data_IF_969703443437
#
_entry.id   IF_969703443437
#
_cell.length_a   1.000
_cell.length_b   1.000
_cell.length_c   1.000
_cell.angle_alpha   90.00
_cell.angle_beta   90.00
_cell.angle_gamma   90.00
#
_symmetry.space_group_name_H-M   'P 1'
#
loop_
_entity.id
_entity.type
_entity.pdbx_description
1 polymer ?
#
# COMPACT_ATOMS: atom_id res chain seq x y z
N UNK A 1 18.00 2.04 3.33
CA UNK A 1 16.77 1.63 2.74
C UNK A 1 15.68 2.37 2.65
N UNK A 2 14.54 1.56 1.32
CA UNK A 2 13.45 2.09 1.31
C UNK A 2 12.25 1.08 1.50
N UNK A 3 11.14 1.65 1.90
CA UNK A 3 10.32 0.81 2.18
C UNK A 3 8.93 1.41 1.17
N UNK A 4 8.70 -0.01 0.62
CA UNK A 4 7.59 0.41 -0.74
C UNK A 4 6.41 -0.14 0.30
N UNK A 5 4.70 0.90 -0.52
CA UNK A 5 4.10 0.38 0.24
C UNK A 5 2.94 -0.13 -1.13
N UNK A 6 2.05 -0.72 -1.41
CA UNK A 6 1.33 -0.94 -2.27
C UNK A 6 -0.47 -0.88 -1.82
N UNK A 7 -1.22 0.24 -2.16
CA UNK A 7 -2.57 0.35 -1.07
C UNK A 7 -3.45 -0.04 -2.35
N UNK A 8 -4.97 -0.95 -1.77
CA UNK A 8 -6.12 -0.93 -2.20
C UNK A 8 -5.98 -2.35 -2.66
N UNK A 9 -5.03 -3.08 -2.72
CA UNK A 9 -5.17 -4.67 -3.42
C UNK A 9 -5.69 -5.84 -2.18
N UNK A 10 -5.34 -6.87 -2.72
CA UNK A 10 -5.10 -7.29 -3.88
C UNK A 10 -6.67 -7.38 -5.12
N UNK A 11 -5.92 -7.11 -6.40
CA UNK A 11 -6.43 -6.84 -7.60
C UNK A 11 -6.10 -7.68 -8.70
N UNK A 12 -6.98 -8.61 -9.23
CA UNK A 12 -6.19 -9.63 -10.21
C UNK A 12 -5.78 -9.02 -11.16
N UNK A 13 -4.70 -9.12 -12.22
CA UNK A 13 -3.88 -9.24 -13.42
C UNK A 13 -2.30 -7.73 -12.27
N UNK A 14 -3.17 -7.14 -11.93
CA UNK A 14 -2.37 -6.09 -11.14
C UNK A 14 -1.59 -6.63 -10.12
N UNK A 15 -1.90 -7.46 -9.24
CA UNK A 15 -0.80 -7.53 -8.07
C UNK A 15 -0.02 -8.76 -8.54
N UNK A 16 -0.49 -9.33 -9.53
CA UNK A 16 0.70 -10.78 -10.07
C UNK A 16 1.52 -9.80 -10.79
N UNK A 17 1.35 -8.73 -11.73
CA UNK A 17 2.29 -7.97 -12.05
C UNK A 17 3.07 -6.96 -11.23
N UNK A 18 2.70 -6.64 -10.34
CA UNK A 18 3.78 -5.99 -9.05
C UNK A 18 4.78 -6.86 -8.67
N UNK A 19 3.84 -7.91 -7.95
CA UNK A 19 4.80 -9.14 -7.38
C UNK A 19 5.99 -9.85 -8.02
N UNK A 20 5.47 -10.06 -9.81
CA UNK A 20 6.90 -10.45 -10.63
C UNK A 20 7.65 -9.41 -10.74
N UNK A 21 6.78 -8.01 -10.85
CA UNK A 21 8.18 -6.86 -10.95
C UNK A 21 9.15 -6.76 -9.57
N UNK A 22 8.57 -6.72 -8.36
CA UNK A 22 9.11 -6.61 -7.40
C UNK A 22 10.31 -8.10 -7.31
N UNK A 23 9.99 -9.04 -7.45
CA UNK A 23 10.84 -10.16 -7.38
C UNK A 23 12.06 -9.83 -8.56
N UNK A 24 11.49 -9.10 -10.28
CA UNK A 24 12.80 -9.18 -10.66
C UNK A 24 13.92 -8.17 -10.19
N UNK A 25 13.93 -7.28 -9.10
CA UNK A 25 14.09 -6.61 -8.17
C UNK A 25 14.88 -6.87 -7.10
N UNK A 26 14.65 -8.10 -6.78
CA UNK A 26 14.72 -8.39 -4.96
C UNK A 26 14.35 -7.74 -4.22
N UNK A 27 13.35 -7.30 -4.47
CA UNK A 27 12.09 -6.01 -3.99
C UNK A 27 11.27 -6.65 -2.90
N UNK A 28 11.34 -6.50 -1.47
CA UNK A 28 10.23 -6.51 -0.81
C UNK A 28 9.10 -5.36 -0.16
N UNK A 29 7.90 -5.94 -0.22
CA UNK A 29 6.79 -4.47 0.25
C UNK A 29 6.24 -4.81 1.24
N UNK A 30 4.93 -3.99 1.58
CA UNK A 30 4.28 -3.67 2.41
C UNK A 30 2.86 -3.74 1.41
N UNK A 31 1.82 -4.68 1.60
CA UNK A 31 0.72 -4.27 0.73
C UNK A 31 -0.65 -3.62 1.81
N UNK A 32 -1.14 -2.84 1.99
CA UNK A 32 -2.08 -2.77 2.38
C UNK A 32 -3.48 -2.56 1.97
N UNK A 33 -3.91 -3.71 2.48
CA UNK A 33 -4.78 -4.36 1.26
C UNK A 33 -6.57 -4.32 1.95
N UNK A 34 -7.37 -4.20 1.38
CA UNK A 34 -8.78 -4.10 1.45
C UNK A 34 -9.17 -5.51 2.12
N UNK A 35 -9.88 -5.53 3.03
CA UNK A 35 -10.34 -6.60 3.51
C UNK A 35 -11.71 -7.60 2.37
N UNK A 36 -11.93 -6.44 1.52
CA UNK A 36 -13.30 -7.67 0.66
C UNK A 36 -12.73 -7.66 -0.85
N UNK A 37 -11.64 -7.24 -0.99
CA UNK A 37 -10.75 -7.97 -1.65
C UNK A 37 -9.93 -9.15 -1.43
N UNK A 38 -9.68 -9.17 0.02
CA UNK A 38 -8.98 -10.37 0.43
C UNK A 38 -10.22 -11.58 0.09
N UNK A 39 -10.93 -11.22 1.08
CA UNK A 39 -12.59 -12.38 0.41
C UNK A 39 -12.58 -12.21 -0.45
N UNK A 40 -12.51 -11.34 -1.60
CA UNK A 40 -12.79 -12.32 -3.41
C UNK A 40 -11.81 -13.08 -3.67
N UNK A 41 -10.33 -12.76 -2.84
CA UNK A 41 -9.45 -12.86 -3.83
C UNK A 41 -8.38 -13.51 -3.03
N UNK A 42 -8.91 -14.79 -2.26
CA UNK A 42 -8.22 -15.37 -1.21
C UNK A 42 -6.47 -15.54 -1.57
N UNK A 43 -6.70 -16.61 -2.99
CA UNK A 43 -5.23 -16.93 -3.38
C UNK A 43 -4.44 -16.14 -4.04
N UNK A 44 -4.97 -14.81 -4.37
CA UNK A 44 -3.86 -13.77 -4.47
C UNK A 44 -3.49 -13.19 -3.04
N UNK A 45 -4.19 -13.11 -2.21
CA UNK A 45 -3.63 -12.64 -1.08
C UNK A 45 -2.49 -13.47 -0.32
N UNK A 46 -2.93 -14.75 -1.01
CA UNK A 46 -2.02 -16.20 -0.19
C UNK A 46 -0.41 -16.13 -0.94
N UNK A 47 -0.92 -15.65 -2.05
CA UNK A 47 0.48 -14.99 -3.00
C UNK A 47 1.05 -14.30 -2.53
N UNK A 48 0.74 -13.06 -1.90
CA UNK A 48 1.57 -12.04 -1.47
C UNK A 48 2.20 -12.22 -0.64
N UNK A 49 1.48 -12.77 0.72
CA UNK A 49 2.53 -13.49 1.42
C UNK A 49 3.39 -14.61 0.91
N UNK A 50 3.27 -15.52 0.66
CA UNK A 50 4.16 -16.64 0.26
C UNK A 50 5.06 -16.22 -0.52
N UNK A 51 5.29 -15.18 -1.14
CA UNK A 51 6.14 -14.20 -2.45
C UNK A 51 6.87 -13.44 -0.86
N UNK A 52 6.81 -13.47 0.50
CA UNK A 52 7.62 -12.72 1.43
C UNK A 52 7.41 -11.58 1.55
N UNK A 53 6.09 -10.91 1.05
CA UNK A 53 5.65 -9.26 1.49
C UNK A 53 5.46 -9.37 2.51
N UNK A 54 5.04 -8.18 3.51
CA UNK A 54 4.18 -8.15 4.06
C UNK A 54 2.90 -7.20 3.96
N UNK A 55 1.67 -7.34 5.14
CA UNK A 55 0.18 -7.06 4.41
C UNK A 55 0.08 -5.97 5.76
N UNK A 56 -0.32 -5.23 5.57
CA UNK A 56 -1.32 -4.06 6.14
C UNK A 56 -2.87 -3.95 6.33
N UNK A 57 -3.69 -3.43 7.10
CA UNK A 57 -5.24 -3.66 6.92
C UNK A 57 -5.25 -2.35 6.39
N UNK A 58 -5.97 -2.18 5.36
CA UNK A 58 -6.83 -0.78 4.56
C UNK A 58 -8.00 -0.61 4.94
N UNK A 59 -8.41 -0.67 5.90
CA UNK A 59 -10.40 -1.13 5.99
C UNK A 59 -11.01 -2.30 5.01
N UNK A 60 -12.11 -2.65 5.30
CA UNK A 60 -13.01 -3.72 4.78
C UNK A 60 -13.23 -2.86 3.65
N UNK A 61 -13.80 -2.16 3.31
CA UNK A 61 -14.93 -1.26 2.52
C UNK A 61 -14.26 -0.07 1.77
N UNK A 62 -12.75 -0.06 2.07
CA UNK A 62 -12.20 1.45 1.76
C UNK A 62 -13.04 2.71 1.92
N UNK A 63 -13.47 2.81 3.40
CA UNK A 63 -14.30 3.99 4.13
C UNK A 63 -13.31 4.88 4.15
N UNK A 64 -13.52 6.05 4.45
CA UNK A 64 -12.93 7.17 4.90
C UNK A 64 -13.43 7.36 6.57
N UNK A 65 -12.45 7.88 7.22
CA UNK A 65 -12.55 7.96 8.62
C UNK A 65 -13.66 9.47 9.00
N UNK A 66 -13.49 10.33 8.52
CA UNK A 66 -14.15 11.56 8.35
C UNK A 66 -15.40 11.63 8.30
N UNK A 67 -16.29 11.88 9.07
CA UNK A 67 -17.89 11.43 8.47
C UNK A 67 -18.42 10.17 9.24
N UNK A 68 -17.55 9.42 9.52
CA UNK A 68 -18.17 8.25 10.10
C UNK A 68 -18.05 8.52 11.95
N UNK A 69 -18.75 7.79 12.99
CA UNK A 69 -18.95 7.78 14.18
C UNK A 69 -17.41 6.75 14.04
N UNK A 70 -16.81 6.67 15.54
CA UNK A 70 -15.82 5.78 15.95
C UNK A 70 -15.88 4.34 16.02
N UNK A 71 -17.26 4.14 15.78
CA UNK A 71 -18.04 2.42 16.13
C UNK A 71 -17.76 1.81 15.09
N UNK A 72 -19.06 2.73 13.85
CA UNK A 72 -19.10 2.05 12.39
C UNK A 72 -17.41 2.28 11.94
N UNK A 73 -16.83 2.84 12.26
CA UNK A 73 -15.53 2.31 11.67
C UNK A 73 -14.45 2.13 11.99
N UNK A 74 -14.57 1.64 13.50
CA UNK A 74 -13.92 0.61 14.00
C UNK A 74 -14.38 -0.43 13.48
N UNK A 75 -15.38 -0.88 13.63
CA UNK A 75 -16.30 -2.28 12.69
C UNK A 75 -15.97 -2.61 11.13
N UNK A 76 -15.60 -1.66 10.45
CA UNK A 76 -15.07 -1.93 9.30
C UNK A 76 -13.78 -2.35 9.13
N UNK A 77 -12.86 -1.44 9.92
CA UNK A 77 -11.32 -2.32 10.69
C UNK A 77 -11.54 -3.35 10.95
N UNK A 78 -12.10 -4.00 12.03
CA UNK A 78 -11.77 -4.89 12.77
C UNK A 78 -12.40 -6.39 11.70
N UNK A 79 -13.49 -6.07 11.01
CA UNK A 79 -14.02 -6.92 10.09
C UNK A 79 -13.15 -7.45 8.65
N UNK A 80 -12.29 -6.29 8.56
CA UNK A 80 -11.14 -6.53 7.71
C UNK A 80 -9.75 -7.32 8.41
N UNK A 81 -9.97 -7.06 9.81
CA UNK A 81 -8.73 -7.49 10.02
C UNK A 81 -8.93 -8.67 10.57
N UNK A 82 -10.62 -9.48 10.63
CA UNK A 82 -10.59 -10.77 10.41
C UNK A 82 -9.98 -11.92 9.39
N UNK A 83 -9.62 -11.05 8.05
CA UNK A 83 -9.53 -11.69 7.43
C UNK A 83 -7.71 -11.15 7.25
N UNK A 84 -7.15 -10.16 7.19
CA UNK A 84 -6.06 -9.90 6.80
C UNK A 84 -4.81 -10.19 8.78
N UNK A 85 -5.06 -10.18 9.31
CA UNK A 85 -4.34 -10.69 10.76
C UNK A 85 -3.16 -9.51 10.47
N UNK A 86 -3.13 -8.51 10.65
CA UNK A 86 -1.87 -7.38 10.65
C UNK A 86 -1.95 -6.98 11.82
N UNK A 87 -0.93 -6.29 12.89
CA UNK A 87 -0.91 -4.80 13.54
C UNK A 87 -0.91 -3.53 12.45
N UNK A 88 -0.62 -3.85 11.85
CA UNK A 88 -0.46 -2.58 10.55
C UNK A 88 -1.97 -1.99 9.50
N UNK A 89 -1.92 -1.08 10.10
CA UNK A 89 -2.52 -0.22 9.94
C UNK A 89 -2.96 1.45 8.92
N UNK A 90 -3.40 1.15 7.50
CA UNK A 90 -3.66 2.54 6.76
C UNK A 90 -4.69 3.07 7.19
N UNK A 91 -5.38 4.33 7.01
CA UNK A 91 -6.65 5.02 7.06
C UNK A 91 -6.68 5.18 5.02
N UNK A 92 -7.47 5.02 5.17
CA UNK A 92 -7.89 5.39 3.49
C UNK A 92 -8.12 7.02 3.46
N UNK A 93 -7.20 7.38 2.50
CA UNK A 93 -7.24 8.87 1.98
C UNK A 93 -6.52 9.54 3.09
N UNK A 94 -5.31 8.67 4.33
CA UNK A 94 -5.24 9.43 5.23
C UNK A 94 -5.83 10.68 6.09
N UNK A 95 -7.52 10.03 5.88
CA UNK A 95 -8.81 10.28 6.27
C UNK A 95 -9.01 10.00 7.63
N UNK A 96 -8.55 10.07 8.92
CA UNK A 96 -9.08 9.78 10.14
C UNK A 96 -8.80 10.37 11.24
N UNK A 97 -10.28 10.55 12.06
CA UNK A 97 -10.31 11.78 12.85
C UNK A 97 -9.18 11.60 14.61
N UNK A 98 -8.92 12.10 15.37
CA UNK A 98 -8.17 11.95 16.07
C UNK A 98 -8.64 10.93 17.63
N UNK A 99 -10.10 10.76 17.42
CA UNK A 99 -10.79 9.84 18.68
C UNK A 99 -10.61 8.67 17.96
N UNK A 100 -10.75 7.95 16.54
CA UNK A 100 -10.17 6.92 16.07
C UNK A 100 -8.90 6.49 16.10
N UNK A 101 -8.27 7.57 15.63
CA UNK A 101 -6.17 7.73 15.52
C UNK A 101 -5.77 7.11 17.17
N UNK A 102 -6.38 7.61 18.22
CA UNK A 102 -6.66 6.94 19.29
C UNK A 102 -6.29 5.76 19.64
N UNK A 103 -8.09 5.15 19.45
CA UNK A 103 -8.82 4.30 19.75
C UNK A 103 -7.41 3.16 19.01
N UNK A 104 -7.83 3.28 17.67
CA UNK A 104 -7.50 2.31 16.73
C UNK A 104 -5.60 1.99 16.99
N UNK A 105 -5.09 3.08 17.15
CA UNK A 105 -3.85 3.20 17.53
C UNK A 105 -3.01 2.30 19.13
N UNK A 106 -4.17 1.86 19.79
CA UNK A 106 -3.64 1.15 21.14
C UNK A 106 -3.60 -0.22 20.25
N UNK A 107 -4.34 -0.84 19.05
CA UNK A 107 -4.15 -2.30 18.41
C UNK A 107 -3.56 -2.52 17.16
N UNK A 108 -3.24 -1.04 16.54
CA UNK A 108 -2.74 -1.10 15.19
C UNK A 108 -1.33 0.33 15.31
N UNK A 109 -0.16 -0.16 14.71
CA UNK A 109 0.67 0.76 14.45
C UNK A 109 0.37 1.16 13.20
N UNK A 110 -0.35 2.99 12.80
CA UNK A 110 -1.00 3.42 11.97
C UNK A 110 0.46 3.81 11.21
N UNK A 111 0.78 3.87 9.82
CA UNK A 111 1.68 4.06 8.87
C UNK A 111 1.20 4.78 7.76
N UNK A 112 1.72 6.07 7.66
CA UNK A 112 1.40 7.03 6.70
C UNK A 112 2.37 6.88 5.68
N UNK A 113 2.88 7.58 4.71
CA UNK A 113 3.79 8.13 4.12
C UNK A 113 4.68 9.08 3.79
N UNK A 114 6.06 9.14 3.28
CA UNK A 114 6.72 10.24 2.69
C UNK A 114 6.25 10.99 1.37
N UNK A 115 6.30 9.91 0.61
CA UNK A 115 5.83 9.93 -0.95
C UNK A 115 4.99 9.29 -1.45
N UNK A 116 3.67 9.88 -2.15
CA UNK A 116 2.59 9.54 -2.86
C UNK A 116 3.09 9.24 -4.24
N UNK A 117 2.94 8.83 -5.00
CA UNK A 117 3.27 8.41 -6.69
C UNK A 117 2.37 9.43 -7.21
N UNK A 118 0.78 9.32 -6.78
CA UNK A 118 -0.45 9.83 -7.41
C UNK A 118 -0.98 8.89 -8.65
N UNK A 119 -0.41 7.71 -8.64
CA UNK A 119 -0.59 6.82 -9.53
C UNK A 119 -2.26 6.69 -10.28
N UNK A 120 -3.00 6.70 -8.91
CA UNK A 120 -4.66 6.66 -9.40
C UNK A 120 -5.00 7.90 -10.14
N UNK A 121 -4.15 8.89 -10.44
CA UNK A 121 -4.86 9.88 -11.31
C UNK A 121 -4.94 9.69 -12.87
N UNK A 122 -5.38 9.13 -13.39
CA UNK A 122 -5.26 9.36 -15.19
C UNK A 122 -5.12 10.58 -15.56
N UNK A 123 -5.25 11.88 -15.39
CA UNK A 123 -4.94 12.82 -15.89
C UNK A 123 -4.04 13.61 -15.61
N UNK A 124 -2.50 13.19 -14.84
CA UNK A 124 -1.68 12.94 -14.71
C UNK A 124 -1.13 11.76 -15.76
N UNK A 125 0.21 12.11 -16.62
CA UNK A 125 1.43 11.73 -17.01
C UNK A 125 1.87 10.53 -16.70
N UNK A 126 2.56 9.08 -16.88
CA UNK A 126 3.31 8.45 -16.26
C UNK A 126 4.67 8.91 -16.11
N UNK A 127 5.07 10.00 -16.84
CA UNK A 127 6.82 10.58 -16.58
C UNK A 127 5.95 11.38 -15.75
N UNK A 128 5.10 12.43 -15.15
CA UNK A 128 4.94 13.07 -14.00
C UNK A 128 4.48 12.22 -12.82
N UNK A 129 3.97 10.92 -12.93
CA UNK A 129 4.13 10.05 -11.78
C UNK A 129 5.70 9.09 -11.89
N UNK A 130 5.91 9.23 -12.26
CA UNK A 130 7.54 8.97 -12.41
C UNK A 130 8.39 10.10 -11.24
N UNK A 131 8.40 11.35 -11.84
CA UNK A 131 8.78 12.13 -11.17
C UNK A 131 8.45 12.79 -9.81
N UNK A 132 7.33 12.57 -9.51
CA UNK A 132 6.84 12.81 -8.26
C UNK A 132 7.44 12.04 -6.91
N UNK A 133 7.77 10.58 -7.62
CA UNK A 133 8.09 9.59 -6.74
C UNK A 133 9.78 10.31 -6.52
N UNK A 134 10.41 10.40 -7.83
CA UNK A 134 12.02 10.20 -8.02
C UNK A 134 12.59 11.74 -7.47
N UNK A 135 11.90 12.54 -7.33
CA UNK A 135 12.55 13.83 -7.37
C UNK A 135 12.57 13.96 -5.64
N UNK A 136 11.67 13.13 -4.85
CA UNK A 136 12.09 13.21 -3.68
C UNK A 136 12.03 11.62 -2.73
N UNK A 137 12.58 10.86 -3.17
CA UNK A 137 13.97 9.94 -2.82
C UNK A 137 14.53 10.15 -2.19
N UNK A 138 14.78 9.91 -0.92
CA UNK A 138 15.66 9.74 0.28
C UNK A 138 15.60 8.80 1.15
N UNK A 139 16.75 8.40 1.48
CA UNK A 139 16.67 7.22 2.62
C UNK A 139 15.97 7.08 3.66
N UNK A 140 15.90 5.64 4.15
CA UNK A 140 14.19 5.76 4.84
C UNK A 140 13.03 5.59 4.54
N UNK A 141 12.52 6.40 3.27
CA UNK A 141 11.43 7.07 2.75
C UNK A 141 10.09 5.83 2.45
N UNK A 142 9.15 6.08 3.16
CA UNK A 142 8.01 5.19 2.76
C UNK A 142 7.45 5.60 1.44
N UNK A 143 6.98 4.92 0.32
CA UNK A 143 7.14 5.20 -0.65
C UNK A 143 5.70 4.91 -1.68
N UNK A 144 4.03 5.25 -1.55
CA UNK A 144 2.90 4.49 -1.70
C UNK A 144 2.86 4.96 -3.42
N UNK A 145 2.71 3.52 -3.87
CA UNK A 145 1.90 3.21 -4.99
C UNK A 145 0.12 2.76 -4.72
N UNK A 146 -0.40 2.22 -5.94
CA UNK A 146 -1.83 1.62 -5.50
C UNK A 146 -1.91 0.39 -6.64
N UNK A 147 -2.25 -0.85 -5.76
CA UNK A 147 -3.01 -1.99 -6.27
C UNK A 147 -3.77 -1.86 -6.78
N UNK A 148 -4.66 -0.69 -7.99
CA UNK A 148 -5.72 -0.73 -8.34
C UNK A 148 -5.73 -0.78 -10.11
N UNK A 149 -6.46 -1.36 -10.90
CA UNK A 149 -6.68 -0.95 -12.35
C UNK A 149 -6.05 0.83 -12.33
N UNK A 150 -7.26 1.63 -12.14
CA UNK A 150 -6.90 2.73 -12.08
C UNK A 150 -5.51 3.27 -12.26
N UNK A 151 -4.67 2.57 -11.21
CA UNK A 151 -3.34 3.16 -11.27
C UNK A 151 -2.23 2.21 -12.12
N UNK A 152 -2.83 1.56 -12.58
CA UNK A 152 -1.91 0.38 -13.26
C UNK A 152 -1.09 1.15 -14.79
N UNK A 153 -1.57 2.24 -15.34
CA UNK A 153 -1.45 2.47 -16.19
C UNK A 153 -0.40 3.27 -16.07
N UNK A 154 0.01 4.27 -15.04
CA UNK A 154 0.60 5.04 -14.54
C UNK A 154 1.72 4.64 -13.67
N UNK A 155 1.53 3.27 -12.72
CA UNK A 155 2.22 2.99 -12.09
C UNK A 155 3.31 1.74 -13.04
N UNK A 156 2.82 1.17 -14.14
CA UNK A 156 3.61 0.11 -14.72
C UNK A 156 4.63 0.62 -15.34
N UNK A 157 4.53 1.67 -15.70
CA UNK A 157 5.50 3.09 -16.00
C UNK A 157 6.92 3.35 -15.01
N UNK A 158 6.31 3.71 -14.00
CA UNK A 158 6.58 4.62 -12.95
C UNK A 158 7.30 3.59 -11.98
N UNK A 159 7.30 2.59 -11.68
CA UNK A 159 7.72 1.59 -10.69
C UNK A 159 8.83 1.29 -11.04
N UNK A 160 9.06 0.55 -12.13
CA UNK A 160 10.25 -0.35 -12.62
C UNK A 160 11.79 0.71 -12.78
N UNK A 161 10.75 2.19 -12.90
CA UNK A 161 12.18 2.98 -13.04
C UNK A 161 12.50 3.31 -11.98
N UNK A 162 11.59 3.44 -11.15
CA UNK A 162 11.83 4.12 -9.84
C UNK A 162 12.32 2.84 -8.83
N UNK A 163 12.53 1.27 -8.87
CA UNK A 163 13.07 0.25 -8.45
C UNK A 163 14.29 0.28 -9.11
N UNK A 164 14.84 0.47 -10.22
CA UNK A 164 16.37 0.83 -10.92
C UNK A 164 16.94 2.21 -10.21
N UNK A 165 16.05 3.49 -9.82
CA UNK A 165 16.73 4.25 -9.61
C UNK A 165 17.38 4.10 -8.11
N UNK A 166 16.55 3.34 -7.50
CA UNK A 166 17.35 3.01 -5.66
C UNK A 166 18.14 1.88 -6.47
N UNK A 167 18.33 0.91 -6.65
CA UNK A 167 19.09 -0.17 -7.32
C UNK A 167 20.33 0.94 -7.46
N UNK A 168 20.02 1.93 -9.13
CA UNK A 168 21.64 2.59 -8.88
C UNK A 168 22.16 3.29 -7.41
N UNK A 169 21.29 3.77 -6.94
CA UNK A 169 21.68 4.60 -5.50
C UNK A 169 22.49 3.86 -4.58
N UNK A 170 22.45 2.40 -4.82
CA UNK A 170 22.76 1.43 -4.00
C UNK A 170 21.97 0.86 -2.52
N UNK A 171 20.66 1.43 -2.81
CA UNK A 171 19.92 1.10 -1.92
C UNK A 171 18.95 -0.60 -1.97
N UNK A 172 18.19 -1.04 -1.17
CA UNK A 172 17.25 -1.83 -1.25
C UNK A 172 16.22 -1.46 -1.08
N UNK A 173 14.60 -2.04 -1.43
CA UNK A 173 13.68 -2.15 -0.91
C UNK A 173 12.91 -3.27 0.29
N UNK A 174 12.29 -2.43 1.25
CA UNK A 174 11.97 -3.61 2.26
C UNK A 174 10.36 -3.35 2.79
N UNK A 175 10.42 -4.35 3.24
CA UNK A 175 8.54 -4.31 3.79
C UNK A 175 8.94 -3.61 5.10
N UNK A 176 7.70 -3.55 5.63
CA UNK A 176 7.82 -2.15 7.27
C UNK A 176 8.13 -3.72 8.33
N UNK A 177 9.20 -3.27 8.79
CA UNK A 177 9.49 -4.32 10.03
C UNK A 177 8.77 -3.65 11.40
N UNK A 178 8.19 -4.50 12.68
CA UNK A 178 7.33 -4.28 13.13
C UNK A 178 8.60 -3.79 14.60
#
# INVERSE_FOLDING_TARGET
MYKRQFDDGPTPGVTEWILSTLDKYGAKATFFVLGKNVEMYPDLYKRILDAGHKVGNHTYSHQKGWGMSLERYTEDVDFANDLIHSELFRPPYARITPAQARFLGQRYKLVMWDIISRDYNRRLSPRTCLKNVTKHLAPGAIVVFHDSEKAFRNMRYALPRTLEKIRQMGFKCKAIEL
#
